data_IF_240207937078
#
_entry.id   IF_240207937078
#
_cell.length_a   1.000
_cell.length_b   1.000
_cell.length_c   1.000
_cell.angle_alpha   90.00
_cell.angle_beta   90.00
_cell.angle_gamma   90.00
#
_symmetry.space_group_name_H-M   'P 1'
#
loop_
_entity.id
_entity.type
_entity.pdbx_description
1 polymer ?
#
# COMPACT_ATOMS: atom_id res chain seq x y z
N UNK A 1 15.82 26.79 -12.54
CA UNK A 1 15.72 27.01 -11.31
C UNK A 1 14.06 26.28 -10.41
N UNK A 2 13.35 26.25 -11.56
CA UNK A 2 12.21 25.54 -11.05
C UNK A 2 12.40 23.85 -11.29
N UNK A 3 13.02 23.72 -12.10
CA UNK A 3 13.31 21.96 -12.09
C UNK A 3 13.97 21.33 -11.20
N UNK A 4 15.13 22.32 -10.26
CA UNK A 4 15.36 21.89 -9.05
C UNK A 4 14.71 21.78 -7.91
N UNK A 5 13.77 22.96 -8.02
CA UNK A 5 12.73 23.23 -6.76
C UNK A 5 12.39 21.79 -7.04
N UNK A 6 11.13 21.55 -7.94
CA UNK A 6 10.52 20.09 -8.31
C UNK A 6 11.33 19.03 -7.72
N UNK A 7 12.60 18.63 -8.18
CA UNK A 7 13.13 17.74 -7.91
C UNK A 7 13.14 17.09 -6.27
N UNK A 8 13.71 18.79 -5.44
CA UNK A 8 13.62 18.58 -4.05
C UNK A 8 12.59 18.46 -3.05
N UNK A 9 11.16 18.80 -4.32
CA UNK A 9 9.66 18.54 -3.86
C UNK A 9 9.45 17.13 -3.68
N UNK A 10 9.55 16.26 -4.65
CA UNK A 10 9.70 14.86 -5.05
C UNK A 10 10.50 14.42 -3.68
N UNK A 11 11.68 14.68 -3.92
CA UNK A 11 12.55 13.61 -2.29
C UNK A 11 12.24 14.29 -1.44
N UNK A 12 11.68 15.48 -1.31
CA UNK A 12 11.02 15.67 0.24
C UNK A 12 9.15 14.91 0.61
N UNK A 13 8.53 14.89 -0.56
CA UNK A 13 7.26 13.88 -0.33
C UNK A 13 7.51 12.58 -0.25
N UNK A 14 8.15 11.51 -0.62
CA UNK A 14 8.59 10.41 -0.30
C UNK A 14 9.47 9.74 1.14
N UNK A 15 8.51 10.09 2.00
CA UNK A 15 8.98 8.91 3.30
C UNK A 15 10.47 9.68 3.75
N UNK A 16 10.80 11.18 3.67
CA UNK A 16 11.78 11.34 4.57
C UNK A 16 11.82 12.72 5.50
N UNK A 17 10.45 12.69 5.97
CA UNK A 17 10.02 13.58 6.74
C UNK A 17 10.64 12.61 8.28
N UNK A 18 11.18 12.82 9.28
CA UNK A 18 12.07 12.27 10.62
C UNK A 18 11.38 10.97 10.55
N UNK A 19 11.76 10.40 10.61
CA UNK A 19 11.97 9.05 11.65
C UNK A 19 11.31 9.15 13.03
N UNK A 20 10.26 9.35 13.02
CA UNK A 20 10.11 8.65 14.68
C UNK A 20 10.69 7.59 14.75
N UNK A 21 11.39 7.33 15.68
CA UNK A 21 12.07 6.28 15.50
C UNK A 21 11.82 5.10 16.68
N UNK A 22 10.45 5.12 16.41
CA UNK A 22 9.51 4.08 16.72
C UNK A 22 8.12 4.26 15.99
N UNK A 23 7.79 3.50 15.00
CA UNK A 23 6.56 3.25 15.25
C UNK A 23 6.32 2.86 16.53
N UNK A 24 5.23 2.95 17.11
CA UNK A 24 4.47 2.64 18.45
C UNK A 24 4.82 0.81 18.05
N UNK A 25 5.28 0.74 18.93
CA UNK A 25 5.55 -0.70 18.78
C UNK A 25 4.34 -1.12 19.97
N UNK A 26 3.55 -0.28 20.58
CA UNK A 26 2.31 -0.75 21.19
C UNK A 26 1.36 -0.61 19.90
N UNK A 27 0.52 -1.32 19.25
CA UNK A 27 -0.24 -1.62 18.84
C UNK A 27 -1.71 -0.60 18.75
N UNK A 28 -2.02 0.45 18.49
CA UNK A 28 -3.27 1.14 18.68
C UNK A 28 -4.26 0.43 19.47
N UNK A 29 -5.04 0.60 20.28
CA UNK A 29 -6.23 -0.22 20.62
C UNK A 29 -7.31 0.58 19.81
N UNK A 30 -7.26 1.91 19.34
CA UNK A 30 -8.60 2.14 18.83
C UNK A 30 -8.21 2.27 17.17
N UNK A 31 -7.37 1.96 16.37
CA UNK A 31 -7.50 1.49 14.94
C UNK A 31 -8.01 0.13 14.80
N UNK A 32 -9.10 0.24 14.14
CA UNK A 32 -10.25 -1.02 13.51
C UNK A 32 -8.91 -1.90 12.69
N UNK A 33 -7.62 -1.56 12.21
CA UNK A 33 -6.74 -2.23 11.72
C UNK A 33 -6.61 -3.07 12.33
N UNK A 34 -6.62 -2.94 13.38
CA UNK A 34 -6.07 -3.63 14.67
C UNK A 34 -6.70 -4.74 15.39
N UNK A 35 -8.03 -4.41 15.03
CA UNK A 35 -9.09 -5.84 15.88
C UNK A 35 -8.51 -7.03 15.28
N UNK A 36 -9.15 -8.25 16.72
CA UNK A 36 -9.32 -9.32 16.08
C UNK A 36 -10.11 -9.37 14.50
N UNK A 37 -8.75 -10.16 13.66
CA UNK A 37 -9.58 -10.47 12.24
C UNK A 37 -10.72 -11.76 12.66
N UNK A 38 -12.37 -11.20 12.18
CA UNK A 38 -13.61 -11.92 12.22
C UNK A 38 -13.16 -13.32 11.56
N UNK A 39 -13.04 -13.19 10.97
CA UNK A 39 -12.46 -14.50 9.35
C UNK A 39 -11.06 -15.47 10.35
N UNK A 40 -11.75 -16.77 9.70
CA UNK A 40 -10.78 -17.77 9.98
C UNK A 40 -9.55 -17.76 9.57
N UNK A 41 -8.66 -18.70 10.02
CA UNK A 41 -6.99 -18.55 10.12
C UNK A 41 -7.29 -18.68 8.65
N UNK A 42 -6.75 -17.41 7.52
CA UNK A 42 -6.13 -17.66 6.37
C UNK A 42 -5.74 -19.14 5.64
N UNK A 43 -6.07 -19.43 4.93
CA UNK A 43 -5.75 -21.02 4.60
C UNK A 43 -4.38 -20.54 3.82
N UNK A 44 -3.63 -21.32 3.01
CA UNK A 44 -2.32 -21.47 2.45
C UNK A 44 -2.41 -20.35 1.61
N UNK A 45 -1.22 -19.39 1.06
CA UNK A 45 -1.43 -18.31 0.04
C UNK A 45 -1.69 -19.01 -1.39
N UNK A 46 -2.22 -18.36 -2.01
CA UNK A 46 -2.79 -19.02 -3.59
C UNK A 46 -2.79 -18.19 -4.48
N UNK A 47 -1.93 -18.12 -5.73
CA UNK A 47 -2.30 -17.40 -6.45
C UNK A 47 -3.54 -16.65 -7.21
N UNK A 48 -4.03 -15.80 -6.79
CA UNK A 48 -5.33 -15.36 -7.41
C UNK A 48 -5.30 -15.03 -8.80
N UNK A 49 -4.10 -14.45 -9.58
CA UNK A 49 -4.33 -14.14 -10.86
C UNK A 49 -3.21 -15.15 -11.74
N UNK A 50 -3.22 -16.47 -11.74
CA UNK A 50 -2.81 -17.71 -12.64
C UNK A 50 -2.00 -16.80 -13.71
N UNK A 51 -2.91 -16.28 -14.76
CA UNK A 51 -2.42 -15.72 -15.84
C UNK A 51 -2.27 -14.25 -15.63
N UNK A 52 -1.28 -14.11 -15.54
CA UNK A 52 -1.36 -12.36 -15.68
C UNK A 52 -1.46 -11.30 -16.54
N UNK A 53 -1.44 -11.76 -17.87
CA UNK A 53 -1.95 -11.32 -19.13
C UNK A 53 -3.55 -11.19 -19.44
N UNK A 54 -4.19 -12.03 -18.93
CA UNK A 54 -5.85 -12.16 -18.71
C UNK A 54 -6.08 -10.86 -17.77
N UNK A 55 -5.44 -11.17 -16.19
CA UNK A 55 -5.30 -9.95 -15.40
C UNK A 55 -5.55 -8.70 -15.70
N UNK A 56 -4.64 -8.21 -16.59
CA UNK A 56 -4.17 -7.03 -17.43
C UNK A 56 -5.25 -6.68 -17.61
N UNK A 57 -5.41 -7.14 -18.97
CA UNK A 57 -6.33 -6.83 -20.04
C UNK A 57 -8.06 -6.79 -19.45
N UNK A 58 -8.71 -7.43 -18.03
CA UNK A 58 -9.47 -7.35 -17.27
C UNK A 58 -9.57 -6.29 -16.65
N UNK A 59 -8.11 -5.62 -16.07
CA UNK A 59 -8.24 -4.13 -15.36
C UNK A 59 -8.24 -3.05 -16.37
N UNK A 60 -7.75 -3.24 -17.53
CA UNK A 60 -7.76 -2.27 -18.79
C UNK A 60 -9.38 -1.82 -19.28
N UNK A 61 -9.94 -3.32 -19.37
CA UNK A 61 -11.45 -3.44 -20.20
C UNK A 61 -12.40 -2.35 -18.73
N UNK A 62 -12.27 -2.79 -16.98
CA UNK A 62 -12.78 -1.76 -16.29
C UNK A 62 -12.77 -0.06 -16.30
N UNK A 63 -11.66 0.19 -16.24
CA UNK A 63 -11.12 1.69 -17.36
C UNK A 63 -12.01 1.97 -18.21
N UNK A 64 -12.23 1.01 -19.22
CA UNK A 64 -12.38 1.84 -20.60
C UNK A 64 -14.42 2.00 -20.62
N UNK A 65 -14.93 1.81 -19.17
CA UNK A 65 -16.31 1.93 -18.80
C UNK A 65 -16.18 3.29 -18.49
#
# INVERSE_FOLDING_TARGET
MLFSVLIAAVLAGCGMAAKEKTAPCKRPANLTSYAPDPRQECGPMMSVNVDASAAFAAIDAMVAE
#
